data_IF_443657800996
#
_entry.id   IF_443657800996
#
_cell.length_a   1.000
_cell.length_b   1.000
_cell.length_c   1.000
_cell.angle_alpha   90.00
_cell.angle_beta   90.00
_cell.angle_gamma   90.00
#
_symmetry.space_group_name_H-M   'P 1'
#
loop_
_entity.id
_entity.type
_entity.pdbx_description
1 polymer ?
#
# COMPACT_ATOMS: atom_id res chain seq x y z
N UNK A 1 -6.96 -3.48 2.07
CA UNK A 1 -8.22 -4.71 1.60
C UNK A 1 -8.58 -5.53 2.91
N UNK A 2 -7.81 -5.56 4.04
CA UNK A 2 -7.36 -6.67 5.02
C UNK A 2 -8.30 -7.18 5.99
N UNK A 3 -9.35 -5.77 5.99
CA UNK A 3 -9.77 -6.10 7.73
C UNK A 3 -10.81 -6.76 7.56
N UNK A 4 -12.06 -7.58 6.62
CA UNK A 4 -13.17 -8.16 6.43
C UNK A 4 -12.73 -9.76 7.29
N UNK A 5 -11.48 -10.28 6.81
CA UNK A 5 -11.21 -11.30 6.75
C UNK A 5 -10.87 -12.13 8.71
N UNK A 6 -10.34 -10.82 8.80
CA UNK A 6 -9.91 -11.30 11.02
C UNK A 6 -11.77 -11.50 11.58
N UNK A 7 -12.94 -10.84 11.19
CA UNK A 7 -13.77 -10.97 11.46
C UNK A 7 -14.48 -12.37 11.63
N UNK A 8 -14.69 -13.06 10.63
CA UNK A 8 -15.39 -14.22 10.10
C UNK A 8 -13.96 -15.04 10.65
N UNK A 9 -12.57 -15.44 10.17
CA UNK A 9 -11.77 -16.09 11.36
C UNK A 9 -12.19 -15.93 12.79
N UNK A 10 -12.36 -14.77 13.23
CA UNK A 10 -12.24 -14.85 14.57
C UNK A 10 -13.42 -15.41 14.97
N UNK A 11 -15.16 -14.94 14.63
CA UNK A 11 -16.28 -15.98 14.86
C UNK A 11 -16.32 -17.14 15.02
N UNK A 12 -15.59 -17.41 13.47
CA UNK A 12 -15.56 -19.11 13.44
C UNK A 12 -14.96 -19.48 15.25
N UNK A 13 -13.59 -19.37 15.13
CA UNK A 13 -12.79 -20.16 16.46
C UNK A 13 -13.51 -19.47 17.57
N UNK A 14 -14.74 -18.95 17.75
CA UNK A 14 -14.90 -18.69 19.35
C UNK A 14 -16.09 -19.38 19.44
N UNK A 15 -16.42 -19.59 17.92
CA UNK A 15 -18.04 -21.07 17.78
C UNK A 15 -17.09 -22.16 18.01
N UNK A 16 -16.09 -22.36 18.18
CA UNK A 16 -15.25 -24.07 17.93
C UNK A 16 -15.11 -23.69 19.71
N UNK A 17 -14.87 -22.61 20.65
CA UNK A 17 -14.73 -22.50 22.18
C UNK A 17 -13.16 -22.35 21.96
N UNK A 18 -12.50 -21.87 21.38
CA UNK A 18 -11.10 -20.97 21.09
C UNK A 18 -11.59 -19.38 21.79
N UNK A 19 -10.76 -19.23 23.12
CA UNK A 19 -10.01 -18.07 23.21
C UNK A 19 -9.59 -17.50 22.20
N UNK A 20 -9.96 -16.26 21.73
CA UNK A 20 -9.99 -15.30 20.67
C UNK A 20 -9.51 -14.05 21.04
N UNK A 21 -8.06 -13.66 20.33
CA UNK A 21 -7.55 -12.02 20.59
C UNK A 21 -7.42 -11.91 18.99
N UNK A 22 -7.67 -10.28 18.74
CA UNK A 22 -7.73 -9.84 17.83
C UNK A 22 -6.53 -8.74 18.08
N UNK A 23 -5.33 -9.11 17.53
CA UNK A 23 -4.13 -7.98 17.73
C UNK A 23 -4.11 -6.92 16.55
N UNK A 24 -3.46 -6.09 16.88
CA UNK A 24 -3.48 -4.77 15.39
C UNK A 24 -1.91 -5.10 14.47
N UNK A 25 -1.75 -5.23 13.45
CA UNK A 25 -0.87 -5.96 13.11
C UNK A 25 0.95 -5.21 13.40
N UNK A 26 0.74 -3.78 13.87
CA UNK A 26 1.72 -2.88 14.60
C UNK A 26 2.05 -3.33 15.96
N UNK A 27 1.26 -4.16 16.60
CA UNK A 27 1.76 -4.60 17.80
C UNK A 27 2.56 -5.87 17.80
N UNK A 28 1.88 -6.46 16.70
CA UNK A 28 2.78 -7.45 16.60
C UNK A 28 4.32 -7.34 15.87
N UNK A 29 4.19 -6.56 15.31
CA UNK A 29 4.94 -5.87 14.76
C UNK A 29 6.85 -5.40 15.39
N UNK A 30 6.18 -5.12 16.43
CA UNK A 30 6.63 -3.76 17.41
C UNK A 30 7.42 -4.96 18.44
N UNK A 31 6.41 -6.61 19.03
CA UNK A 31 6.91 -7.71 19.56
C UNK A 31 8.05 -8.59 18.91
N UNK A 32 8.23 -8.67 17.46
CA UNK A 32 8.87 -8.75 16.52
C UNK A 32 10.09 -7.90 16.64
N UNK A 33 10.13 -6.85 16.55
CA UNK A 33 11.73 -6.08 17.22
C UNK A 33 12.17 -6.09 17.96
N UNK A 34 11.29 -6.66 19.19
CA UNK A 34 11.72 -6.43 20.72
C UNK A 34 12.69 -8.15 20.98
N UNK A 35 11.64 -9.02 20.15
CA UNK A 35 12.63 -10.50 19.83
C UNK A 35 13.68 -10.34 19.14
N UNK A 36 14.03 -9.27 18.27
CA UNK A 36 15.24 -9.50 17.51
C UNK A 36 14.88 -9.60 15.98
N UNK A 37 13.15 -10.03 15.47
CA UNK A 37 13.13 -10.81 14.30
C UNK A 37 13.28 -9.65 13.53
N UNK A 38 13.70 -9.17 12.59
CA UNK A 38 13.64 -8.05 11.70
C UNK A 38 13.37 -8.54 10.14
N UNK A 39 13.70 -9.92 10.00
CA UNK A 39 13.37 -10.33 8.63
C UNK A 39 11.94 -11.32 8.72
N UNK A 40 10.90 -10.51 7.59
CA UNK A 40 9.61 -10.60 7.14
C UNK A 40 9.61 -12.30 6.62
N UNK A 41 9.19 -13.57 7.29
CA UNK A 41 8.92 -14.50 6.49
C UNK A 41 7.71 -14.95 7.17
N UNK A 42 6.51 -16.03 6.23
CA UNK A 42 5.48 -16.05 6.62
C UNK A 42 5.79 -17.26 8.45
N UNK A 43 7.04 -18.62 7.55
CA UNK A 43 7.32 -19.21 9.01
C UNK A 43 7.71 -18.08 10.15
N UNK A 44 8.25 -16.97 10.71
CA UNK A 44 9.01 -16.39 11.35
C UNK A 44 7.60 -15.64 11.89
N UNK A 45 6.75 -15.03 11.01
CA UNK A 45 5.73 -13.83 11.68
C UNK A 45 4.61 -15.42 12.18
N UNK A 46 4.67 -16.05 11.85
CA UNK A 46 3.59 -17.75 12.56
C UNK A 46 4.39 -17.61 14.23
N UNK A 47 6.10 -17.80 14.02
CA UNK A 47 6.25 -17.84 15.17
C UNK A 47 6.47 -17.17 16.11
N UNK A 48 6.31 -15.34 15.88
CA UNK A 48 6.35 -14.53 16.41
C UNK A 48 4.48 -14.59 17.12
N UNK A 49 3.63 -14.53 16.38
CA UNK A 49 2.06 -14.68 16.57
C UNK A 49 1.98 -15.76 18.02
N UNK A 50 2.80 -16.76 17.97
CA UNK A 50 2.88 -17.98 18.67
C UNK A 50 3.01 -17.74 19.89
N UNK A 51 4.94 -16.94 19.57
CA UNK A 51 5.24 -16.37 20.83
C UNK A 51 4.11 -15.40 21.82
N UNK A 52 3.25 -14.37 21.41
CA UNK A 52 2.85 -13.71 21.73
C UNK A 52 1.27 -14.08 22.25
N UNK A 53 1.47 -14.71 21.83
CA UNK A 53 -0.19 -15.82 22.30
C UNK A 53 0.11 -16.51 23.78
N UNK A 54 1.32 -16.80 23.62
CA UNK A 54 1.71 -17.36 25.00
C UNK A 54 1.91 -16.33 25.79
N UNK A 55 2.87 -15.30 25.81
CA UNK A 55 3.02 -14.27 26.66
C UNK A 55 1.90 -13.67 26.83
N UNK A 56 0.23 -13.33 26.15
CA UNK A 56 -0.76 -13.10 26.37
C UNK A 56 -1.58 -13.87 27.47
N UNK A 57 -1.21 -15.07 27.26
CA UNK A 57 -1.85 -16.08 27.82
C UNK A 57 -1.49 -16.12 29.31
N UNK A 58 -0.32 -16.37 29.68
CA UNK A 58 0.75 -16.21 31.23
C UNK A 58 -0.05 -14.62 31.59
N UNK A 59 -0.43 -13.97 30.96
CA UNK A 59 -0.94 -12.75 31.79
C UNK A 59 -1.88 -12.97 32.89
N UNK A 60 -1.97 -12.33 33.77
CA UNK A 60 -3.05 -11.95 35.09
C UNK A 60 -4.38 -11.43 34.44
N UNK A 61 -4.13 -10.50 33.57
CA UNK A 61 -5.38 -9.64 32.80
C UNK A 61 -5.36 -10.35 31.48
N UNK A 62 -5.20 -11.75 30.94
CA UNK A 62 -5.57 -12.19 30.14
C UNK A 62 -6.85 -11.45 29.40
N UNK A 63 -7.93 -11.73 30.36
CA UNK A 63 -9.30 -11.60 29.63
C UNK A 63 -10.03 -10.69 29.47
N UNK A 64 -8.92 -9.44 29.53
CA UNK A 64 -9.37 -8.01 28.74
C UNK A 64 -8.86 -7.70 27.22
N UNK A 65 -8.31 -8.95 27.26
CA UNK A 65 -7.56 -9.32 25.33
C UNK A 65 -8.24 -10.43 24.69
N UNK A 66 -9.41 -11.04 25.58
CA UNK A 66 -10.28 -11.40 24.93
C UNK A 66 -11.20 -11.03 24.41
N UNK A 67 -11.45 -10.75 23.26
CA UNK A 67 -12.55 -10.16 22.45
C UNK A 67 -14.28 -11.33 23.16
N UNK A 68 -15.32 -10.15 24.11
CA UNK A 68 -16.39 -11.57 24.71
C UNK A 68 -17.03 -11.99 22.95
N UNK A 69 -17.75 -13.16 23.01
CA UNK A 69 -18.56 -13.69 21.67
C UNK A 69 -19.58 -12.78 21.48
N UNK A 70 -19.41 -12.10 20.15
CA UNK A 70 -20.33 -11.05 19.93
C UNK A 70 -21.73 -11.88 19.77
N UNK A 71 -22.58 -11.13 20.49
CA UNK A 71 -24.48 -11.01 20.16
C UNK A 71 -24.67 -11.14 18.97
N UNK A 72 -26.06 -11.61 18.78
CA UNK A 72 -26.60 -11.71 17.31
C UNK A 72 -26.72 -9.85 17.21
N UNK A 73 -27.43 -9.61 17.84
CA UNK A 73 -27.44 -8.08 17.61
C UNK A 73 -25.93 -7.19 17.00
N UNK A 74 -24.53 -7.34 17.96
CA UNK A 74 -24.05 -7.09 17.42
C UNK A 74 -23.05 -7.58 16.40
N UNK A 75 -23.30 -8.94 15.99
CA UNK A 75 -22.57 -9.62 14.91
C UNK A 75 -23.38 -8.74 13.46
N UNK A 76 -24.79 -8.54 13.39
CA UNK A 76 -25.40 -7.44 12.53
C UNK A 76 -25.35 -6.46 12.18
N UNK A 77 -24.92 -5.34 13.46
CA UNK A 77 -24.14 -4.26 13.56
C UNK A 77 -23.00 -4.00 12.93
N UNK A 78 -21.86 -5.31 13.10
CA UNK A 78 -20.98 -5.27 12.71
C UNK A 78 -20.95 -5.49 10.97
N UNK A 79 -21.60 -6.27 10.85
CA UNK A 79 -21.94 -6.35 8.81
C UNK A 79 -22.54 -4.99 8.28
N UNK A 80 -23.08 -4.77 9.09
CA UNK A 80 -23.60 -3.25 8.40
C UNK A 80 -22.88 -2.06 8.32
N UNK A 81 -22.21 -2.31 9.63
CA UNK A 81 -20.52 -1.08 9.82
C UNK A 81 -19.49 -1.52 8.40
N UNK A 82 -19.29 -2.63 8.27
CA UNK A 82 -18.62 -3.06 7.33
C UNK A 82 -19.23 -2.78 5.67
N UNK A 83 -20.26 -2.94 5.41
CA UNK A 83 -20.77 -2.67 4.27
C UNK A 83 -21.29 -1.90 4.07
N UNK A 84 -21.50 -0.93 5.02
CA UNK A 84 -21.18 0.80 4.89
C UNK A 84 -19.92 1.20 4.29
N UNK A 85 -18.80 0.95 4.91
CA UNK A 85 -17.68 1.18 4.61
C UNK A 85 -17.31 0.72 3.07
N UNK A 86 -17.66 -0.47 2.92
CA UNK A 86 -17.46 -0.84 1.53
C UNK A 86 -18.10 0.08 0.29
N UNK A 87 -19.24 -0.06 0.76
CA UNK A 87 -20.15 1.37 -0.21
C UNK A 87 -18.60 2.48 -0.32
N UNK A 88 -18.80 3.22 0.63
CA UNK A 88 -18.20 4.57 0.41
C UNK A 88 -16.83 4.60 -0.23
N UNK A 89 -16.20 3.45 -0.13
CA UNK A 89 -15.16 2.85 -0.89
C UNK A 89 -15.06 2.61 -2.50
N UNK A 90 -16.40 2.27 -2.54
CA UNK A 90 -16.91 2.15 -3.71
C UNK A 90 -17.35 3.55 -4.64
N UNK A 91 -18.15 4.55 -3.41
CA UNK A 91 -18.87 5.53 -3.92
C UNK A 91 -17.55 5.90 -4.37
N UNK A 92 -16.54 6.27 -3.37
CA UNK A 92 -15.16 7.51 -3.55
C UNK A 92 -14.68 6.54 -5.38
N UNK A 93 -14.53 5.48 -5.08
CA UNK A 93 -13.58 4.96 -6.38
C UNK A 93 -14.38 5.38 -7.92
N UNK A 94 -16.22 5.20 -7.88
CA UNK A 94 -16.65 5.67 -8.56
C UNK A 94 -16.43 7.39 -9.58
N UNK A 95 -16.18 7.70 -8.14
CA UNK A 95 -16.41 9.27 -7.79
C UNK A 95 -14.81 9.73 -8.68
N UNK A 96 -13.57 8.99 -8.38
CA UNK A 96 -12.23 9.48 -8.79
C UNK A 96 -12.35 8.87 -10.26
N UNK A 97 -13.31 8.06 -10.72
CA UNK A 97 -13.14 7.09 -11.93
C UNK A 97 -14.15 8.12 -13.20
N UNK A 98 -14.84 8.67 -12.86
CA UNK A 98 -15.29 10.24 -13.49
C UNK A 98 -15.24 11.28 -13.67
N UNK A 99 -13.86 11.49 -12.35
CA UNK A 99 -13.32 12.54 -12.11
C UNK A 99 -11.65 12.74 -12.83
N UNK A 100 -11.18 14.08 -12.54
CA UNK A 100 -9.53 14.16 -13.36
C UNK A 100 -8.86 12.97 -12.53
N UNK A 101 -7.99 11.88 -12.82
CA UNK A 101 -7.35 11.02 -12.22
C UNK A 101 -6.21 11.82 -11.28
N UNK A 102 -6.44 11.15 -10.17
CA UNK A 102 -5.33 12.12 -9.00
C UNK A 102 -4.35 10.56 -8.34
N UNK A 103 -3.48 10.79 -8.55
CA UNK A 103 -2.58 9.45 -7.48
C UNK A 103 -2.47 10.09 -6.15
N UNK A 104 -2.92 9.52 -5.17
CA UNK A 104 -2.48 9.66 -3.82
C UNK A 104 -1.43 8.82 -3.37
N UNK A 105 -0.33 9.31 -2.35
CA UNK A 105 0.43 8.57 -1.79
C UNK A 105 2.05 7.89 -2.81
N UNK A 106 2.57 7.16 -2.39
CA UNK A 106 3.49 7.02 -2.52
C UNK A 106 5.33 7.57 -2.07
N UNK A 107 6.10 7.17 -2.49
CA UNK A 107 7.58 8.02 -2.04
C UNK A 107 7.63 9.00 -2.27
N UNK A 108 7.59 9.89 -1.30
CA UNK A 108 7.81 11.37 -1.58
C UNK A 108 9.05 11.83 -2.22
N UNK A 109 10.17 11.47 -1.33
CA UNK A 109 11.63 11.42 -1.81
C UNK A 109 11.87 11.32 -3.38
N UNK A 110 11.45 10.01 -3.28
CA UNK A 110 11.66 9.58 -5.03
C UNK A 110 11.04 10.26 -6.06
N UNK A 111 9.88 11.24 -5.78
CA UNK A 111 9.16 11.66 -6.80
C UNK A 111 10.16 12.92 -7.12
N UNK A 112 10.33 13.34 -5.74
CA UNK A 112 10.68 14.70 -5.77
C UNK A 112 12.33 14.95 -6.30
N UNK A 113 13.02 13.38 -6.08
CA UNK A 113 14.05 13.37 -7.03
C UNK A 113 14.24 13.30 -8.49
N UNK A 114 13.11 12.43 -8.75
CA UNK A 114 12.62 12.10 -10.17
C UNK A 114 12.19 13.94 -10.97
N UNK A 115 11.41 14.25 -10.33
CA UNK A 115 11.03 15.98 -10.84
C UNK A 115 11.67 16.27 -10.98
N UNK A 116 13.21 16.59 -10.02
CA UNK A 116 14.63 17.83 -10.29
C UNK A 116 15.29 16.74 -11.46
N UNK A 117 15.44 15.51 -11.76
CA UNK A 117 16.09 14.65 -12.51
C UNK A 117 15.41 14.80 -14.03
N UNK A 118 14.00 14.99 -14.12
CA UNK A 118 12.98 15.41 -15.32
C UNK A 118 13.18 17.08 -15.76
N UNK A 119 13.55 18.02 -14.83
CA UNK A 119 13.84 19.23 -15.42
C UNK A 119 15.03 19.53 -16.30
N UNK A 120 16.18 18.63 -15.16
CA UNK A 120 17.09 18.70 -15.95
C UNK A 120 17.53 18.24 -16.98
N UNK A 121 16.80 16.98 -17.50
CA UNK A 121 16.22 16.11 -18.69
C UNK A 121 15.75 16.95 -19.98
N UNK A 122 14.74 17.59 -19.25
CA UNK A 122 14.26 18.16 -20.49
C UNK A 122 15.30 19.44 -21.20
N UNK A 123 16.17 20.07 -20.39
CA UNK A 123 17.05 21.12 -20.73
C UNK A 123 18.37 20.21 -21.40
N UNK A 124 19.12 19.19 -21.32
CA UNK A 124 19.77 18.43 -22.23
C UNK A 124 19.79 17.35 -23.11
N UNK A 125 18.52 16.76 -22.75
CA UNK A 125 18.21 15.42 -23.42
C UNK A 125 17.06 16.01 -24.27
N UNK A 126 17.15 15.68 -25.89
CA UNK A 126 16.58 16.08 -26.99
C UNK A 126 14.94 14.92 -26.83
N UNK A 127 14.96 14.20 -26.55
CA UNK A 127 13.86 13.01 -26.41
C UNK A 127 13.00 13.20 -25.38
N UNK A 128 13.46 13.76 -24.13
CA UNK A 128 12.32 14.16 -23.23
C UNK A 128 11.90 15.80 -23.49
N UNK A 129 13.00 16.59 -23.68
CA UNK A 129 12.42 17.72 -24.06
C UNK A 129 11.19 17.72 -25.35
N UNK A 130 11.49 17.02 -26.48
CA UNK A 130 10.62 16.64 -27.90
C UNK A 130 9.47 15.89 -27.05
N UNK A 131 9.32 15.23 -25.89
CA UNK A 131 7.80 14.74 -25.40
C UNK A 131 7.54 15.96 -24.58
N UNK A 132 8.44 16.81 -23.80
CA UNK A 132 7.80 17.79 -23.58
C UNK A 132 6.70 18.84 -23.98
N UNK A 133 7.36 19.46 -25.12
CA UNK A 133 6.99 20.74 -25.87
C UNK A 133 5.51 19.92 -26.94
N UNK A 134 5.73 18.40 -27.08
CA UNK A 134 4.74 18.09 -27.82
C UNK A 134 3.39 18.08 -26.73
N UNK A 135 3.80 18.03 -25.55
CA UNK A 135 2.23 18.25 -24.36
C UNK A 135 1.72 18.96 -24.78
N UNK A 136 2.88 20.63 -24.03
CA UNK A 136 2.76 21.38 -24.63
C UNK A 136 1.79 22.25 -25.43
N UNK A 137 2.08 21.67 -27.25
CA UNK A 137 1.75 22.32 -27.75
C UNK A 137 -0.06 21.88 -28.16
N UNK A 138 -0.57 20.43 -27.31
CA UNK A 138 -1.69 19.84 -27.19
C UNK A 138 -2.27 20.84 -25.91
N UNK A 139 -1.85 21.96 -25.49
CA UNK A 139 -2.56 22.62 -24.55
C UNK A 139 -2.42 21.76 -23.46
N UNK A 140 -2.07 20.71 -22.66
CA UNK A 140 -1.82 20.52 -21.48
C UNK A 140 -0.92 21.54 -20.93
N UNK A 141 -1.54 21.03 -19.04
CA UNK A 141 -1.16 22.31 -18.23
C UNK A 141 0.56 21.73 -18.03
N UNK A 142 1.59 22.67 -17.84
CA UNK A 142 3.33 22.28 -17.68
C UNK A 142 3.48 21.71 -16.33
N UNK A 143 2.65 21.57 -15.38
CA UNK A 143 2.90 20.27 -14.12
C UNK A 143 2.54 19.26 -15.04
N UNK A 144 1.46 19.43 -15.70
CA UNK A 144 1.07 17.49 -16.19
C UNK A 144 2.17 17.08 -17.10
N UNK A 145 2.63 18.12 -17.87
CA UNK A 145 4.08 18.05 -18.86
C UNK A 145 5.28 17.30 -18.27
N UNK A 146 5.46 17.67 -17.16
CA UNK A 146 6.85 17.60 -16.42
C UNK A 146 6.25 15.94 -16.17
N UNK A 147 5.42 15.96 -15.39
CA UNK A 147 4.72 14.33 -14.69
C UNK A 147 5.13 13.37 -15.59
N UNK A 148 4.41 13.99 -17.09
CA UNK A 148 4.81 12.74 -18.03
C UNK A 148 6.56 12.42 -18.10
N UNK A 149 6.92 13.33 -18.24
CA UNK A 149 8.24 13.41 -18.81
C UNK A 149 9.36 12.47 -17.62
N UNK A 150 8.92 12.44 -16.04
CA UNK A 150 9.61 11.19 -15.30
C UNK A 150 8.84 10.52 -14.82
N UNK A 151 7.77 10.17 -15.78
CA UNK A 151 7.70 8.92 -16.23
C UNK A 151 7.99 8.28 -17.54
N UNK A 152 8.46 9.28 -18.50
CA UNK A 152 9.41 8.95 -19.25
C UNK A 152 10.66 8.75 -19.20
N UNK A 153 11.29 9.64 -18.26
CA UNK A 153 12.56 9.02 -17.91
C UNK A 153 12.73 7.91 -17.24
N UNK A 154 11.89 7.26 -16.15
CA UNK A 154 11.16 5.95 -15.80
C UNK A 154 11.60 4.80 -16.18
N UNK A 155 10.83 5.29 -17.22
CA UNK A 155 10.45 4.03 -18.29
C UNK A 155 11.80 3.68 -18.76
N UNK A 156 12.89 4.51 -19.55
CA UNK A 156 13.78 4.48 -19.86
C UNK A 156 15.05 3.77 -18.78
N UNK A 157 15.13 4.20 -18.06
CA UNK A 157 16.31 3.65 -17.10
C UNK A 157 16.01 2.47 -16.44
N UNK A 158 14.43 2.19 -16.37
CA UNK A 158 13.95 0.56 -16.12
C UNK A 158 14.55 -0.13 -17.15
N UNK A 159 14.19 0.25 -18.33
CA UNK A 159 14.56 -0.55 -19.65
C UNK A 159 16.12 -0.68 -20.30
N UNK A 160 17.25 0.58 -19.05
CA UNK A 160 18.62 0.51 -19.22
C UNK A 160 18.81 -0.61 -18.64
N UNK A 161 18.34 -0.99 -17.04
CA UNK A 161 18.53 -1.47 -15.85
C UNK A 161 18.34 -3.01 -16.61
N UNK A 162 17.37 -3.13 -16.98
CA UNK A 162 16.51 -4.42 -17.31
C UNK A 162 17.87 -4.94 -18.77
N UNK A 163 18.19 -4.73 -19.84
CA UNK A 163 18.82 -4.71 -20.59
C UNK A 163 20.47 -4.87 -20.53
N UNK A 164 20.94 -4.05 -19.20
CA UNK A 164 22.33 -3.68 -19.10
C UNK A 164 22.91 -3.02 -20.08
N UNK A 165 22.52 -2.69 -21.08
CA UNK A 165 22.76 -1.60 -21.83
C UNK A 165 22.85 0.34 -21.59
N UNK A 166 23.73 0.77 -21.92
CA UNK A 166 23.93 2.43 -21.96
C UNK A 166 22.80 2.63 -22.72
N UNK A 167 22.73 4.07 -22.48
CA UNK A 167 21.41 5.01 -23.00
C UNK A 167 21.78 5.08 -24.45
N UNK A 168 20.63 4.58 -25.17
CA UNK A 168 20.85 5.05 -26.80
C UNK A 168 19.62 5.45 -27.26
N UNK A 169 19.81 6.27 -28.07
CA UNK A 169 18.34 7.31 -28.89
C UNK A 169 17.32 6.27 -28.69
N UNK A 170 17.81 4.98 -29.52
CA UNK A 170 16.91 4.08 -30.04
C UNK A 170 16.07 3.88 -28.71
N UNK A 171 16.34 3.49 -27.18
CA UNK A 171 15.68 2.95 -26.33
C UNK A 171 14.81 4.47 -25.72
N UNK A 172 15.05 5.45 -26.40
CA UNK A 172 14.14 6.69 -25.97
C UNK A 172 12.60 6.70 -27.11
N UNK A 173 12.61 5.97 -28.29
CA UNK A 173 11.38 6.55 -28.73
C UNK A 173 10.72 5.16 -28.33
N UNK A 174 10.87 4.62 -27.85
CA UNK A 174 9.85 3.28 -27.44
C UNK A 174 8.31 4.14 -26.01
#
# INVERSE_FOLDING_TARGET
>A
MSGQYQLACACALQAAGFAVVVINPRQARDFAKAMGRLVKTDSVDARVLAELAQVLNLRPDRDRFIKPMPDQAQQYLYALVLRRRQLVRLLVSERQARGKRIICGGRATVRSALYMAAIVAMRHNAVIRRCYERLLAAGKPKKVAIVACMRKLLIIMNAMVKSGRPWSDQLAQA
#
